data_IF_527445625747
#
_entry.id   IF_527445625747
#
_cell.length_a   1.000
_cell.length_b   1.000
_cell.length_c   1.000
_cell.angle_alpha   90.00
_cell.angle_beta   90.00
_cell.angle_gamma   90.00
#
_symmetry.space_group_name_H-M   'P 1'
#
loop_
_entity.id
_entity.type
_entity.pdbx_description
1 polymer ?
#
# COMPACT_ATOMS: atom_id res chain seq x y z
N UNK A 1 5.53 -33.18 6.99
CA UNK A 1 6.94 -33.19 6.21
C UNK A 1 8.11 -34.61 7.04
N UNK A 2 8.48 -34.99 5.85
CA UNK A 2 9.76 -36.11 6.94
C UNK A 2 10.94 -35.20 6.10
N UNK A 3 11.93 -35.49 7.42
CA UNK A 3 13.23 -35.35 6.84
C UNK A 3 13.99 -36.69 5.59
N UNK A 4 14.31 -35.61 5.12
CA UNK A 4 15.50 -36.60 4.59
C UNK A 4 16.84 -36.16 4.63
N UNK A 5 17.49 -36.53 4.65
CA UNK A 5 19.32 -36.32 4.54
C UNK A 5 19.74 -37.66 3.47
N UNK A 6 20.38 -37.00 2.50
CA UNK A 6 20.79 -37.73 1.63
C UNK A 6 19.64 -38.61 0.84
N UNK A 7 18.75 -38.01 0.60
CA UNK A 7 17.83 -38.67 -0.09
C UNK A 7 17.04 -40.02 1.06
N UNK A 8 17.46 -40.37 2.10
CA UNK A 8 17.03 -40.97 2.61
C UNK A 8 16.04 -40.80 3.96
N UNK A 9 14.93 -41.57 4.20
CA UNK A 9 14.19 -41.32 5.01
C UNK A 9 14.72 -41.44 6.55
N UNK A 10 14.82 -40.47 7.90
CA UNK A 10 15.28 -40.51 8.91
C UNK A 10 14.82 -41.43 9.72
N UNK A 11 12.94 -41.41 9.23
CA UNK A 11 11.92 -42.23 9.92
C UNK A 11 11.45 -41.50 11.32
N UNK A 12 12.31 -39.61 11.61
CA UNK A 12 11.64 -38.90 12.21
C UNK A 12 10.57 -37.73 11.17
N UNK A 13 9.54 -37.94 11.86
CA UNK A 13 8.38 -37.44 11.70
C UNK A 13 7.67 -36.21 12.47
N UNK A 14 8.07 -35.18 11.55
CA UNK A 14 8.31 -33.42 12.26
C UNK A 14 6.70 -32.76 11.97
N UNK A 15 6.07 -32.77 12.72
CA UNK A 15 4.52 -32.57 12.73
C UNK A 15 4.83 -30.71 12.55
N UNK A 16 4.72 -29.65 11.61
CA UNK A 16 4.31 -28.29 11.50
C UNK A 16 3.45 -28.06 10.89
N UNK A 17 2.64 -26.72 11.67
CA UNK A 17 1.41 -26.30 11.15
C UNK A 17 2.24 -25.14 9.89
N UNK A 18 2.31 -25.12 8.87
CA UNK A 18 2.19 -23.96 8.24
C UNK A 18 1.73 -22.80 8.64
N UNK A 19 2.24 -21.71 9.23
CA UNK A 19 1.96 -21.03 9.74
C UNK A 19 0.70 -20.22 8.33
N UNK A 20 -0.52 -20.12 8.60
CA UNK A 20 -1.50 -19.29 7.93
C UNK A 20 -0.87 -18.13 7.40
N UNK A 21 -1.41 -17.55 6.11
CA UNK A 21 -0.88 -16.15 5.67
C UNK A 21 -1.70 -15.43 6.27
N UNK A 22 -0.28 -14.30 6.74
CA UNK A 22 -1.42 -13.03 7.62
C UNK A 22 -1.98 -12.31 6.77
N UNK A 23 -3.22 -11.70 6.51
CA UNK A 23 -3.69 -10.31 5.82
C UNK A 23 -3.33 -9.31 6.49
N UNK A 24 -2.77 -8.37 5.42
CA UNK A 24 -2.30 -6.74 6.35
C UNK A 24 -4.08 -6.15 6.15
N UNK A 25 -4.07 -5.40 7.20
CA UNK A 25 -5.38 -4.26 7.77
C UNK A 25 -5.94 -3.86 6.29
N UNK A 26 -7.51 -4.09 5.72
CA UNK A 26 -7.80 -4.07 4.76
C UNK A 26 -7.39 -4.30 3.24
N UNK A 27 -6.78 -5.83 3.30
CA UNK A 27 -5.94 -6.19 2.57
C UNK A 27 -7.01 -6.61 1.44
N UNK A 28 -8.45 -6.08 1.24
CA UNK A 28 -9.83 -7.15 0.63
C UNK A 28 -10.17 -5.38 -0.48
N UNK A 29 -9.49 -4.20 0.48
CA UNK A 29 -10.13 -2.72 0.23
C UNK A 29 -11.54 -2.52 0.28
N UNK A 30 -12.30 -3.35 1.25
CA UNK A 30 -13.54 -3.28 1.08
C UNK A 30 -14.04 -2.35 1.74
N UNK A 31 -13.16 -1.41 2.79
CA UNK A 31 -13.13 -0.43 3.43
C UNK A 31 -13.19 0.93 2.84
N UNK A 32 -13.99 1.70 2.86
CA UNK A 32 -13.29 2.94 1.87
C UNK A 32 -14.37 4.11 2.63
N UNK A 33 -13.62 5.19 2.52
CA UNK A 33 -14.49 6.70 3.20
C UNK A 33 -14.31 7.64 1.98
N UNK A 34 -15.89 8.38 1.77
CA UNK A 34 -15.20 9.53 0.95
C UNK A 34 -15.60 10.64 1.46
N UNK A 35 -14.92 11.49 2.15
CA UNK A 35 -14.70 12.53 2.90
C UNK A 35 -13.65 13.57 2.10
N UNK A 36 -14.30 14.45 1.14
CA UNK A 36 -13.53 15.31 0.62
C UNK A 36 -12.94 14.37 -0.97
N UNK A 37 -12.52 13.34 -0.85
CA UNK A 37 -11.80 12.22 -1.05
C UNK A 37 -11.94 10.68 -0.80
N UNK A 38 -11.69 10.32 -1.76
CA UNK A 38 -11.50 8.92 -1.17
C UNK A 38 -10.64 8.17 -0.47
N UNK A 39 -10.58 7.35 0.83
CA UNK A 39 -9.44 7.21 1.65
C UNK A 39 -9.74 5.49 1.89
N UNK A 40 -8.94 4.68 1.58
CA UNK A 40 -8.98 3.12 1.61
C UNK A 40 -8.87 2.45 3.05
N UNK A 41 -9.79 3.37 4.30
CA UNK A 41 -10.07 3.46 5.46
C UNK A 41 -11.24 3.85 6.48
N UNK A 42 -11.81 3.48 7.44
CA UNK A 42 -12.96 3.36 8.16
C UNK A 42 -12.83 5.29 8.45
N UNK A 43 -13.99 5.72 8.43
CA UNK A 43 -13.87 7.47 8.55
C UNK A 43 -13.81 7.90 10.37
N UNK A 44 -13.61 6.98 11.18
CA UNK A 44 -12.93 7.59 12.20
C UNK A 44 -11.05 7.70 12.66
N UNK A 45 -10.59 6.89 11.36
CA UNK A 45 -9.29 6.46 11.02
C UNK A 45 -8.69 8.16 10.20
N UNK A 46 -9.61 8.73 9.47
CA UNK A 46 -9.26 10.14 8.68
C UNK A 46 -8.67 11.39 9.22
N UNK A 47 -9.00 11.55 10.70
CA UNK A 47 -8.73 11.96 11.23
C UNK A 47 -9.17 13.55 11.00
N UNK A 48 -8.59 14.76 11.18
CA UNK A 48 -9.47 16.30 11.22
C UNK A 48 -8.88 16.70 9.87
N UNK A 49 -7.69 16.15 8.92
CA UNK A 49 -7.75 16.54 7.78
C UNK A 49 -7.68 15.33 6.82
N UNK A 50 -7.32 14.12 7.38
CA UNK A 50 -6.64 12.94 6.00
C UNK A 50 -5.52 13.31 5.59
N UNK A 51 -4.71 13.46 6.56
CA UNK A 51 -3.06 13.72 6.18
C UNK A 51 -2.55 13.97 7.25
N UNK A 52 -1.15 13.63 7.29
CA UNK A 52 -0.03 13.93 8.54
C UNK A 52 -0.04 12.32 9.29
N UNK A 53 0.30 12.72 10.79
CA UNK A 53 0.07 11.59 11.73
C UNK A 53 -0.98 11.45 12.63
N UNK A 54 -2.21 12.20 12.02
CA UNK A 54 -3.38 12.01 12.07
C UNK A 54 -4.05 11.68 11.86
N UNK A 55 -3.83 10.96 10.30
CA UNK A 55 -4.77 9.72 9.64
C UNK A 55 -3.83 8.61 10.55
N UNK A 56 -4.48 8.01 10.39
CA UNK A 56 -4.35 6.42 11.18
C UNK A 56 -4.27 4.93 10.39
N UNK A 57 -5.44 5.59 9.38
CA UNK A 57 -5.66 4.38 8.41
C UNK A 57 -4.43 3.74 7.82
N UNK A 58 -4.46 2.23 7.52
CA UNK A 58 -3.10 1.75 6.92
C UNK A 58 -2.50 1.70 5.85
N UNK A 59 -3.73 2.12 4.94
CA UNK A 59 -3.17 2.63 3.40
C UNK A 59 -3.68 3.85 3.26
N UNK A 60 -2.71 4.55 2.51
CA UNK A 60 -2.78 5.91 2.38
C UNK A 60 -2.52 5.97 0.82
N UNK A 61 -2.83 6.94 -0.06
CA UNK A 61 -2.63 7.42 -1.18
C UNK A 61 -2.35 8.85 -1.37
N UNK A 62 -2.29 9.44 -2.55
CA UNK A 62 -2.14 10.74 -3.22
C UNK A 62 -3.16 11.76 -3.19
N UNK A 63 -4.12 10.86 -2.77
CA UNK A 63 -5.90 11.98 -3.58
C UNK A 63 -5.78 12.78 -2.51
N UNK A 64 -5.33 13.18 -1.46
CA UNK A 64 -5.23 14.55 -0.73
C UNK A 64 -4.67 15.50 -1.09
N UNK A 65 -3.03 15.28 -1.82
CA UNK A 65 -2.58 15.96 -2.54
C UNK A 65 -3.55 16.32 -4.24
N UNK A 66 -3.89 15.60 -4.78
CA UNK A 66 -4.57 15.27 -6.18
C UNK A 66 -5.61 16.10 -6.35
N UNK A 67 -6.13 16.04 -5.30
CA UNK A 67 -7.70 16.63 -4.61
C UNK A 67 -7.85 18.28 -5.02
N UNK A 68 -6.56 18.85 -4.24
CA UNK A 68 -6.83 20.47 -4.63
C UNK A 68 -6.92 20.63 -5.74
N UNK A 69 -6.32 19.79 -6.94
CA UNK A 69 -6.91 20.03 -8.35
C UNK A 69 -8.31 19.07 -8.96
N UNK A 70 -8.88 18.75 -8.29
CA UNK A 70 -10.19 18.29 -8.33
C UNK A 70 -10.36 16.90 -9.20
N UNK A 71 -9.08 16.51 -8.70
CA UNK A 71 -8.90 14.84 -9.30
C UNK A 71 -8.72 13.84 -8.49
N UNK A 72 -8.78 12.41 -8.50
CA UNK A 72 -8.85 10.90 -8.00
C UNK A 72 -8.10 10.31 -8.79
N UNK A 73 -7.43 9.71 -7.88
CA UNK A 73 -6.13 8.68 -8.51
C UNK A 73 -6.10 7.26 -8.11
N UNK A 74 -7.38 7.45 -6.93
CA UNK A 74 -7.41 6.15 -6.19
C UNK A 74 -8.43 6.11 -5.50
N UNK A 75 -9.48 5.03 -6.30
CA UNK A 75 -10.79 4.44 -5.26
C UNK A 75 -10.97 3.31 -5.36
N UNK A 76 -12.65 2.95 -4.68
CA UNK A 76 -12.92 1.66 -4.90
C UNK A 76 -13.39 1.25 -6.43
N UNK A 77 -13.41 0.47 -6.54
CA UNK A 77 -14.28 -0.34 -7.98
C UNK A 77 -14.71 -1.51 -7.26
N UNK A 78 -15.93 -1.72 -7.59
CA UNK A 78 -16.93 -2.62 -7.90
C UNK A 78 -16.45 -3.65 -8.93
N UNK A 79 -14.72 -4.47 -8.42
CA UNK A 79 -14.30 -5.49 -9.56
C UNK A 79 -13.44 -6.13 -8.69
N UNK A 80 -13.95 -6.80 -7.91
CA UNK A 80 -13.74 -8.02 -6.78
C UNK A 80 -12.69 -8.83 -7.48
N UNK A 81 -11.67 -9.22 -6.88
CA UNK A 81 -10.67 -10.68 -7.67
C UNK A 81 -11.22 -11.41 -7.86
N UNK A 82 -11.70 -12.59 -8.97
CA UNK A 82 -12.76 -13.71 -9.21
C UNK A 82 -12.28 -14.69 -7.38
N UNK A 83 -13.39 -14.98 -7.49
CA UNK A 83 -13.23 -16.23 -5.86
C UNK A 83 -13.12 -15.45 -4.84
N UNK A 84 -13.28 -13.89 -4.51
CA UNK A 84 -12.96 -13.68 -3.11
C UNK A 84 -14.51 -13.59 -2.70
N UNK A 85 -15.01 -13.21 -1.49
CA UNK A 85 -16.25 -13.08 -0.70
C UNK A 85 -16.43 -11.34 -0.60
N UNK A 86 -15.42 -10.77 -0.78
CA UNK A 86 -15.49 -9.34 -1.10
C UNK A 86 -15.89 -8.53 -2.22
N UNK A 87 -16.26 -7.34 -2.14
CA UNK A 87 -17.29 -6.80 -3.76
C UNK A 87 -16.14 -5.78 -3.87
N UNK A 88 -15.58 -5.72 -3.72
CA UNK A 88 -14.22 -4.43 -4.10
C UNK A 88 -13.18 -4.65 -4.12
N UNK A 89 -12.31 -3.54 -5.17
CA UNK A 89 -10.45 -3.42 -5.09
C UNK A 89 -10.39 -2.63 -5.14
N UNK A 90 -9.22 -1.74 -5.25
CA UNK A 90 -8.58 -0.43 -5.11
C UNK A 90 -7.94 -0.31 -6.66
N UNK A 91 -8.97 0.77 -7.09
CA UNK A 91 -8.38 1.10 -8.44
C UNK A 91 -7.65 2.63 -8.28
N UNK A 92 -6.08 2.20 -9.03
CA UNK A 92 -5.51 2.92 -9.13
C UNK A 92 -5.09 3.87 -10.61
N UNK A 93 -5.47 5.12 -10.95
CA UNK A 93 -5.84 5.44 -12.74
C UNK A 93 -4.72 6.71 -12.43
N UNK A 94 -3.79 7.08 -13.31
CA UNK A 94 -3.60 8.24 -13.64
C UNK A 94 -4.19 9.21 -14.42
N UNK A 95 -3.99 10.19 -13.82
CA UNK A 95 -5.09 11.48 -14.33
C UNK A 95 -3.60 12.55 -14.48
N UNK A 96 -4.47 13.77 -15.67
CA UNK A 96 -3.83 15.10 -15.49
C UNK A 96 -4.71 15.78 -15.23
N UNK A 97 -4.06 17.19 -14.46
CA UNK A 97 -4.72 18.34 -14.36
C UNK A 97 -4.01 19.69 -14.47
N UNK A 98 -4.13 20.55 -15.28
CA UNK A 98 -3.20 21.86 -14.98
C UNK A 98 -1.61 21.11 -16.02
N UNK A 99 -1.97 20.86 -16.88
CA UNK A 99 -0.62 20.07 -17.49
C UNK A 99 0.29 19.27 -16.65
N UNK A 100 0.04 18.82 -15.46
CA UNK A 100 0.62 18.09 -14.47
C UNK A 100 -0.17 16.82 -14.29
N UNK A 101 0.89 15.64 -14.73
CA UNK A 101 0.79 14.27 -14.52
C UNK A 101 0.37 13.56 -12.85
N UNK A 102 -0.72 13.52 -12.23
CA UNK A 102 -0.79 12.37 -10.71
C UNK A 102 -1.13 11.05 -10.78
N UNK A 103 0.28 9.96 -10.95
CA UNK A 103 -0.04 8.90 -10.69
C UNK A 103 -1.06 7.75 -9.87
N UNK A 104 -1.59 7.24 -10.06
CA UNK A 104 -2.47 6.70 -9.38
C UNK A 104 -1.21 5.93 -8.25
N UNK A 105 -1.53 5.71 -7.48
CA UNK A 105 -1.10 5.40 -6.12
C UNK A 105 -1.43 4.89 -5.10
N UNK A 106 -0.97 4.05 -4.12
CA UNK A 106 -1.37 3.12 -2.94
C UNK A 106 0.04 2.98 -2.08
N UNK A 107 -0.30 3.11 -0.94
CA UNK A 107 1.04 2.55 -0.35
C UNK A 107 1.13 3.08 1.05
N UNK A 108 1.67 1.72 2.50
CA UNK A 108 1.21 1.64 3.68
C UNK A 108 2.39 3.11 4.35
N UNK A 109 0.80 3.59 4.56
CA UNK A 109 1.36 4.92 5.78
C UNK A 109 0.35 5.91 5.26
N UNK A 110 0.85 7.37 5.37
CA UNK A 110 0.11 8.67 5.33
C UNK A 110 0.57 9.59 4.47
N UNK A 111 -0.72 10.17 3.49
CA UNK A 111 0.18 11.62 2.77
C UNK A 111 0.29 12.49 3.85
N UNK A 112 1.57 13.21 3.23
CA UNK A 112 2.09 13.92 4.65
C UNK A 112 1.54 15.34 4.49
N UNK A 113 1.61 15.74 3.19
CA UNK A 113 1.32 17.02 2.98
C UNK A 113 1.57 17.54 1.48
N UNK A 114 1.26 18.99 0.79
CA UNK A 114 1.48 19.51 -0.39
C UNK A 114 2.34 20.40 -0.02
N UNK A 115 3.29 20.83 -0.75
CA UNK A 115 4.75 21.76 -0.73
C UNK A 115 4.54 22.90 -1.71
N UNK A 116 3.83 22.10 -2.89
CA UNK A 116 3.40 22.95 -3.96
C UNK A 116 2.26 21.78 -5.47
N UNK A 117 2.23 22.42 -6.56
CA UNK A 117 1.80 21.79 -7.49
C UNK A 117 1.93 20.19 -7.67
N UNK A 118 3.31 20.05 -7.80
CA UNK A 118 4.24 18.94 -7.76
C UNK A 118 4.73 17.69 -7.01
N UNK A 119 5.07 18.78 -5.78
CA UNK A 119 5.44 18.05 -4.89
C UNK A 119 4.69 18.06 -3.19
N UNK A 120 5.33 17.36 -2.44
CA UNK A 120 4.85 17.09 -1.42
C UNK A 120 5.77 15.94 -0.56
N UNK A 121 5.10 15.09 0.63
CA UNK A 121 5.89 14.58 1.36
C UNK A 121 4.71 13.70 1.41
N UNK A 122 4.85 12.59 1.82
CA UNK A 122 4.35 10.81 2.76
C UNK A 122 4.89 10.42 4.30
N UNK A 123 4.52 9.98 4.63
CA UNK A 123 4.72 9.26 5.81
C UNK A 123 4.69 7.54 5.41
N UNK A 124 5.53 6.95 5.16
CA UNK A 124 6.04 5.92 4.63
C UNK A 124 6.04 5.08 5.98
N UNK A 125 5.35 3.92 5.72
CA UNK A 125 5.50 2.38 6.98
C UNK A 125 3.83 2.69 8.03
N UNK A 126 3.57 1.04 8.30
CA UNK A 126 2.47 1.23 9.34
C UNK A 126 3.50 0.14 10.17
N UNK A 127 3.11 -0.16 11.35
CA UNK A 127 3.97 -0.82 12.04
C UNK A 127 3.11 -2.44 12.02
N UNK A 128 3.65 -3.69 11.93
CA UNK A 128 2.82 -4.81 11.60
C UNK A 128 3.47 -5.63 12.40
N UNK A 129 2.83 -6.07 13.21
CA UNK A 129 3.17 -6.95 14.52
C UNK A 129 2.89 -8.47 14.19
N UNK A 130 3.69 -8.74 13.41
CA UNK A 130 4.52 -10.20 13.10
C UNK A 130 5.26 -11.06 14.54
N UNK A 131 4.83 -12.73 14.47
CA UNK A 131 5.74 -13.39 15.12
C UNK A 131 6.66 -14.30 14.27
N UNK A 132 6.57 -13.77 12.94
CA UNK A 132 7.81 -14.92 11.78
C UNK A 132 7.59 -13.96 10.92
N UNK A 133 8.89 -13.72 10.35
CA UNK A 133 9.44 -12.99 9.36
C UNK A 133 8.79 -13.80 7.82
N UNK A 134 8.10 -13.02 7.18
CA UNK A 134 7.32 -13.30 5.87
C UNK A 134 8.83 -13.49 5.03
N UNK A 135 8.34 -14.48 4.10
CA UNK A 135 8.87 -14.76 3.03
C UNK A 135 8.80 -14.42 1.16
N UNK A 136 7.39 -14.18 1.27
CA UNK A 136 6.66 -13.31 0.65
C UNK A 136 5.64 -12.85 0.97
N UNK A 137 5.08 -11.59 -0.26
CA UNK A 137 3.81 -11.07 0.22
C UNK A 137 3.77 -11.41 -1.61
N UNK A 138 1.65 -11.74 -1.32
CA UNK A 138 0.93 -12.42 -2.52
C UNK A 138 -0.02 -11.07 -2.81
N UNK A 139 -0.22 -10.67 -3.95
CA UNK A 139 -1.34 -9.60 -4.08
C UNK A 139 -1.62 -10.02 -5.67
N UNK A 140 -2.97 -9.84 -5.85
CA UNK A 140 -3.69 -9.81 -7.28
C UNK A 140 -3.86 -8.64 -7.83
N UNK A 141 -3.41 -8.45 -9.19
CA UNK A 141 -3.55 -7.08 -10.22
C UNK A 141 -4.60 -7.68 -11.39
N UNK A 142 -4.98 -7.13 -11.85
CA UNK A 142 -5.16 -6.66 -13.36
C UNK A 142 -4.74 -4.77 -13.49
N UNK A 143 -4.53 -4.63 -15.20
CA UNK A 143 -4.46 -3.35 -15.61
C UNK A 143 -4.00 -2.78 -16.74
N UNK A 144 -3.94 -2.42 -17.01
CA UNK A 144 -3.61 -1.88 -18.61
C UNK A 144 -2.46 -0.75 -18.29
N UNK A 145 -1.65 -0.31 -18.91
CA UNK A 145 -0.54 0.87 -19.09
C UNK A 145 -0.59 1.21 -20.22
N UNK A 146 -0.07 2.30 -20.52
CA UNK A 146 0.07 3.19 -22.05
C UNK A 146 1.59 2.26 -22.43
N UNK A 147 1.64 2.33 -23.46
CA UNK A 147 2.61 2.19 -24.04
C UNK A 147 4.13 3.32 -23.67
N UNK A 148 5.14 2.33 -23.12
CA UNK A 148 6.50 3.07 -22.40
C UNK A 148 6.06 3.30 -21.11
N UNK A 149 4.94 3.32 -20.77
CA UNK A 149 4.32 3.22 -19.12
C UNK A 149 4.92 2.18 -18.45
N UNK A 150 4.63 2.04 -16.89
CA UNK A 150 5.17 1.08 -15.88
C UNK A 150 4.51 1.34 -14.75
N UNK A 151 3.60 0.15 -14.39
CA UNK A 151 3.10 -0.19 -13.13
C UNK A 151 4.38 -0.63 -12.16
N UNK A 152 4.48 -0.01 -11.06
CA UNK A 152 5.70 -0.61 -10.03
C UNK A 152 5.11 -0.95 -8.88
N UNK A 153 5.59 -2.20 -8.46
CA UNK A 153 5.53 -2.86 -7.13
C UNK A 153 6.85 -2.20 -6.17
N UNK A 154 6.57 -1.73 -5.04
CA UNK A 154 7.99 -1.77 -3.78
C UNK A 154 7.15 -2.50 -2.57
N UNK A 155 8.06 -3.29 -2.26
CA UNK A 155 7.77 -4.01 -0.84
C UNK A 155 9.06 -3.43 0.47
N UNK A 156 9.23 -2.62 1.33
CA UNK A 156 10.17 -2.60 2.19
C UNK A 156 9.82 -3.04 3.92
N UNK A 157 10.45 -3.89 4.28
CA UNK A 157 10.28 -4.21 6.16
C UNK A 157 11.68 -3.86 6.27
N UNK A 158 11.26 -2.67 7.33
CA UNK A 158 12.38 -2.57 7.89
C UNK A 158 11.85 -2.10 9.85
N UNK A 159 13.07 -2.24 10.17
CA UNK A 159 12.92 -2.08 12.18
C UNK A 159 13.21 -0.17 12.18
N UNK A 160 11.96 0.23 11.98
CA UNK A 160 11.88 1.83 12.75
C UNK A 160 11.54 2.12 14.00
N UNK A 161 11.60 3.22 14.31
CA UNK A 161 11.03 3.65 15.83
C UNK A 161 9.86 4.64 14.99
N UNK A 162 9.63 5.16 14.28
CA UNK A 162 8.73 6.24 13.79
C UNK A 162 8.61 5.61 12.09
N UNK A 163 7.16 7.08 11.46
CA UNK A 163 7.22 6.72 9.78
C UNK A 163 8.74 7.29 9.30
N UNK A 164 8.87 6.60 8.13
CA UNK A 164 9.42 6.68 6.97
C UNK A 164 9.08 7.76 6.31
N UNK A 165 9.48 9.23 7.06
CA UNK A 165 9.18 10.80 5.70
C UNK A 165 10.07 10.70 4.51
N UNK A 166 9.14 10.32 3.38
CA UNK A 166 9.84 10.73 1.88
C UNK A 166 9.28 12.56 1.85
N UNK A 167 10.25 13.40 1.36
CA UNK A 167 9.94 14.73 0.86
C UNK A 167 10.72 14.57 -0.68
N UNK A 168 9.60 15.19 -1.42
CA UNK A 168 10.30 15.24 -2.57
C UNK A 168 10.81 16.27 -3.13
N UNK A 169 11.30 17.67 -2.34
CA UNK A 169 11.90 18.19 -2.24
C UNK A 169 13.27 18.17 -1.88
N UNK A 170 13.74 16.74 -0.65
CA UNK A 170 14.83 16.54 -0.61
C UNK A 170 14.94 14.46 -0.94
N UNK A 171 15.52 14.42 -2.45
CA UNK A 171 15.94 13.32 -2.68
C UNK A 171 16.16 12.05 -1.84
N UNK A 172 17.02 12.98 -0.70
CA UNK A 172 18.04 11.74 0.15
C UNK A 172 16.72 11.19 1.03
N UNK A 173 15.64 11.41 1.12
CA UNK A 173 14.54 10.87 1.86
C UNK A 173 13.94 9.13 1.04
N UNK A 174 14.78 9.50 0.19
CA UNK A 174 13.84 8.11 -1.00
C UNK A 174 14.37 6.93 -0.32
N UNK A 175 13.64 6.13 -0.55
CA UNK A 175 14.34 4.63 -0.73
C UNK A 175 15.31 4.79 -1.49
N UNK A 176 16.14 3.66 -1.34
CA UNK A 176 17.32 3.42 -2.22
C UNK A 176 16.89 1.81 -2.54
N UNK A 177 16.33 1.35 -4.00
CA UNK A 177 15.51 -0.51 -3.71
C UNK A 177 17.10 -0.98 -3.82
N UNK A 178 18.23 -0.69 -3.80
CA UNK A 178 19.53 -1.24 -4.10
C UNK A 178 20.25 -1.60 -2.60
N UNK A 179 19.70 -0.87 -1.45
CA UNK A 179 19.98 -1.27 -0.07
C UNK A 179 19.14 -2.31 0.98
#
# INVERSE_FOLDING_TARGET
YQLLINDAETGEIHNFSAATGIQLPNAGFETWTNSKTWYPCSADEIGSNGMGTGYTGFWGTGNPGANAAGIVVTEPADDPRPGSTGSKSALLKTQSAFGVIAAGNLFIGAFGGVHNITKGDVYMGRRFTFNARPKAITFWYKGTVGSGDKARFFVCMGKWSSYHKIDTNDQSTFFDPSQ
#
